data_IF_059932416743
#
_entry.id   IF_059932416743
#
_cell.length_a   1.000
_cell.length_b   1.000
_cell.length_c   1.000
_cell.angle_alpha   90.00
_cell.angle_beta   90.00
_cell.angle_gamma   90.00
#
_symmetry.space_group_name_H-M   'P 1'
#
loop_
_entity.id
_entity.type
_entity.pdbx_description
1 polymer ?
#
# COMPACT_ATOMS: atom_id res chain seq x y z
N UNK A 1 -15.54 16.95 -26.04
CA UNK A 1 -16.86 17.08 -25.94
C UNK A 1 -17.92 15.81 -25.27
N UNK A 2 -17.15 14.99 -25.90
CA UNK A 2 -17.88 13.32 -25.23
C UNK A 2 -17.28 12.70 -24.03
N UNK A 3 -16.24 13.46 -23.32
CA UNK A 3 -16.17 12.78 -22.04
C UNK A 3 -17.04 14.15 -21.17
N UNK A 4 -17.06 14.86 -21.18
CA UNK A 4 -18.06 15.84 -20.70
C UNK A 4 -19.12 15.79 -20.70
N UNK A 5 -19.61 15.30 -21.66
CA UNK A 5 -20.93 14.81 -21.87
C UNK A 5 -21.40 13.44 -21.22
N UNK A 6 -20.80 12.38 -21.17
CA UNK A 6 -20.60 11.24 -20.61
C UNK A 6 -20.78 11.47 -19.07
N UNK A 7 -19.85 12.15 -18.84
CA UNK A 7 -19.98 12.73 -17.42
C UNK A 7 -21.12 13.35 -16.30
N UNK A 8 -21.46 14.12 -17.20
CA UNK A 8 -23.07 14.98 -17.20
C UNK A 8 -24.24 13.84 -17.04
N UNK A 9 -24.21 13.03 -18.20
CA UNK A 9 -25.19 11.99 -18.40
C UNK A 9 -25.15 11.19 -17.05
N UNK A 10 -23.93 10.91 -16.54
CA UNK A 10 -23.81 9.86 -15.54
C UNK A 10 -24.42 10.41 -14.19
N UNK A 11 -24.01 12.03 -13.76
CA UNK A 11 -24.65 12.73 -12.94
C UNK A 11 -26.05 12.90 -13.08
N UNK A 12 -26.79 12.68 -14.22
CA UNK A 12 -28.12 12.55 -14.17
C UNK A 12 -28.20 11.45 -13.62
N UNK A 13 -27.88 10.77 -13.97
CA UNK A 13 -28.29 9.11 -14.36
C UNK A 13 -28.36 8.46 -12.35
N UNK A 14 -26.86 9.35 -11.64
CA UNK A 14 -26.90 8.88 -10.93
C UNK A 14 -28.09 9.33 -9.62
N UNK A 15 -28.83 10.57 -10.28
CA UNK A 15 -29.94 10.94 -9.59
C UNK A 15 -31.72 10.77 -9.86
N UNK A 16 -31.55 9.73 -11.08
CA UNK A 16 -32.65 9.73 -11.81
C UNK A 16 -33.05 8.36 -12.64
N UNK A 17 -33.56 7.85 -12.43
CA UNK A 17 -33.96 6.80 -13.30
C UNK A 17 -33.57 6.78 -14.82
N UNK A 18 -32.66 6.21 -15.55
CA UNK A 18 -32.31 5.99 -16.72
C UNK A 18 -33.12 5.20 -17.41
N UNK A 19 -33.70 4.34 -17.21
CA UNK A 19 -34.20 3.08 -17.44
C UNK A 19 -35.45 3.24 -18.52
N UNK A 20 -35.92 4.18 -18.72
CA UNK A 20 -37.20 4.62 -19.81
C UNK A 20 -36.33 4.85 -20.92
N UNK A 21 -34.65 4.99 -21.31
CA UNK A 21 -34.25 5.40 -22.20
C UNK A 21 -33.26 4.24 -23.26
N UNK A 22 -33.90 3.45 -24.03
CA UNK A 22 -33.44 2.31 -24.30
C UNK A 22 -32.53 2.43 -24.84
N UNK A 23 -31.63 3.55 -25.43
CA UNK A 23 -30.64 3.64 -26.27
C UNK A 23 -29.50 3.69 -25.45
N UNK A 24 -29.43 4.49 -23.94
CA UNK A 24 -28.57 4.47 -23.17
C UNK A 24 -27.56 3.32 -23.03
N UNK A 25 -27.53 2.18 -22.81
CA UNK A 25 -26.96 1.28 -22.63
C UNK A 25 -25.96 1.27 -23.93
N UNK A 26 -26.84 0.69 -24.81
CA UNK A 26 -26.15 1.09 -25.62
C UNK A 26 -24.75 2.09 -26.43
N UNK A 27 -25.65 2.98 -26.02
CA UNK A 27 -24.25 4.21 -26.38
C UNK A 27 -23.01 4.30 -25.49
N UNK A 28 -23.40 3.73 -23.96
CA UNK A 28 -22.28 3.53 -23.62
C UNK A 28 -21.19 2.48 -23.81
N UNK A 29 -21.91 1.37 -23.98
CA UNK A 29 -21.48 0.12 -24.87
C UNK A 29 -20.55 0.43 -25.46
N UNK A 30 -20.90 0.96 -27.07
CA UNK A 30 -20.32 2.09 -27.96
C UNK A 30 -19.13 2.77 -27.66
N UNK A 31 -18.81 3.96 -26.47
CA UNK A 31 -17.77 4.53 -25.76
C UNK A 31 -17.10 3.58 -25.39
N UNK A 32 -16.68 2.28 -24.73
CA UNK A 32 -15.92 1.45 -24.37
C UNK A 32 -15.22 0.52 -25.60
N UNK A 33 -15.37 1.44 -27.24
CA UNK A 33 -14.88 0.52 -28.16
C UNK A 33 -14.42 2.11 -28.52
N UNK A 34 -14.06 3.37 -27.49
CA UNK A 34 -13.77 4.44 -28.47
C UNK A 34 -12.10 4.71 -28.54
N UNK A 35 -11.16 4.97 -29.32
CA UNK A 35 -9.88 4.81 -29.53
C UNK A 35 -8.78 5.66 -27.88
N UNK A 36 -9.80 6.63 -27.95
CA UNK A 36 -9.26 7.58 -26.58
C UNK A 36 -9.39 6.77 -25.37
N UNK A 37 -8.45 6.27 -24.44
CA UNK A 37 -8.85 6.00 -23.12
C UNK A 37 -9.70 6.46 -22.07
N UNK A 38 -9.68 8.34 -22.38
CA UNK A 38 -10.23 9.65 -20.98
C UNK A 38 -11.33 9.20 -21.64
N UNK A 39 -12.00 8.80 -22.74
CA UNK A 39 -13.29 8.51 -23.41
C UNK A 39 -14.40 7.29 -22.43
N UNK A 40 -13.07 5.93 -22.53
CA UNK A 40 -13.51 4.89 -22.13
C UNK A 40 -13.57 4.38 -20.39
N UNK A 41 -12.70 5.55 -19.65
CA UNK A 41 -12.76 5.94 -18.48
C UNK A 41 -13.92 6.41 -17.88
N UNK A 42 -14.23 7.94 -18.50
CA UNK A 42 -15.77 8.37 -18.58
C UNK A 42 -16.98 7.54 -18.56
N UNK A 43 -16.73 6.88 -19.68
CA UNK A 43 -17.95 5.74 -20.13
C UNK A 43 -18.23 4.73 -18.87
N UNK A 44 -17.18 4.16 -18.45
CA UNK A 44 -17.19 3.51 -16.76
C UNK A 44 -18.17 4.15 -16.15
N UNK A 45 -17.14 5.35 -15.77
CA UNK A 45 -18.02 6.16 -14.73
C UNK A 45 -19.12 6.88 -14.97
N UNK A 46 -19.72 7.01 -15.99
CA UNK A 46 -21.19 7.32 -16.48
C UNK A 46 -22.12 6.03 -16.55
N UNK A 47 -21.76 5.01 -16.54
CA UNK A 47 -22.23 3.55 -16.63
C UNK A 47 -22.31 3.29 -14.62
N UNK A 48 -21.13 3.65 -14.14
CA UNK A 48 -21.62 3.43 -12.70
C UNK A 48 -22.74 4.39 -11.84
N UNK A 49 -22.73 4.98 -12.24
CA UNK A 49 -23.71 6.33 -11.64
C UNK A 49 -25.23 6.16 -12.42
N UNK A 50 -25.62 5.73 -13.61
CA UNK A 50 -26.54 5.46 -14.04
C UNK A 50 -26.86 4.06 -13.15
N UNK A 51 -26.22 3.22 -12.73
CA UNK A 51 -26.63 1.93 -12.43
C UNK A 51 -26.85 2.46 -10.60
N UNK A 52 -26.49 3.38 -10.30
CA UNK A 52 -26.87 4.17 -8.57
C UNK A 52 -28.26 4.33 -8.58
N UNK A 53 -28.47 4.96 -9.93
CA UNK A 53 -29.81 5.83 -9.85
C UNK A 53 -30.98 4.11 -10.12
N UNK A 54 -30.85 3.73 -10.73
CA UNK A 54 -31.94 2.31 -10.71
C UNK A 54 -30.81 0.65 -10.78
N UNK A 55 -30.58 0.27 -9.33
CA UNK A 55 -29.80 -0.89 -9.71
C UNK A 55 -30.53 -2.04 -9.61
N UNK A 56 -31.60 -2.23 -9.55
CA UNK A 56 -32.50 -3.58 -9.91
C UNK A 56 -32.43 -3.74 -11.55
N UNK A 57 -32.12 -2.85 -12.51
CA UNK A 57 -32.38 -2.71 -13.61
C UNK A 57 -30.98 -3.05 -14.36
N UNK A 58 -30.17 -2.29 -13.74
CA UNK A 58 -28.96 -1.78 -14.32
C UNK A 58 -28.00 -2.97 -13.87
N UNK A 59 -27.87 -2.82 -12.89
CA UNK A 59 -26.61 -3.96 -11.83
C UNK A 59 -26.54 -5.23 -12.78
N UNK A 60 -27.70 -5.44 -13.09
CA UNK A 60 -27.66 -7.73 -14.46
C UNK A 60 -27.21 -7.12 -15.44
N UNK A 61 -27.39 -5.51 -16.10
CA UNK A 61 -26.55 -5.17 -17.30
C UNK A 61 -25.33 -5.20 -16.92
N UNK A 62 -24.70 -4.77 -16.06
CA UNK A 62 -23.18 -4.12 -15.75
C UNK A 62 -22.59 -5.71 -15.58
N UNK A 63 -22.93 -6.80 -15.05
CA UNK A 63 -22.42 -8.18 -14.55
C UNK A 63 -22.51 -8.83 -16.01
N UNK A 64 -23.59 -9.01 -16.65
CA UNK A 64 -23.55 -9.69 -18.38
C UNK A 64 -22.33 -8.95 -18.87
N UNK A 65 -22.36 -7.37 -18.98
CA UNK A 65 -21.03 -6.62 -19.69
C UNK A 65 -19.61 -7.57 -18.91
N UNK A 66 -19.32 -7.47 -17.32
CA UNK A 66 -18.35 -8.23 -17.41
C UNK A 66 -17.70 -9.43 -17.73
N UNK A 67 -19.34 -10.23 -17.75
CA UNK A 67 -18.87 -12.06 -18.24
C UNK A 67 -18.71 -11.99 -19.26
N UNK A 68 -19.11 -10.98 -20.36
CA UNK A 68 -19.24 -11.25 -21.71
C UNK A 68 -18.28 -10.62 -22.63
N UNK A 69 -17.63 -9.64 -21.43
CA UNK A 69 -16.44 -8.38 -22.79
C UNK A 69 -15.22 -8.65 -21.48
N UNK A 70 -14.45 -9.50 -21.81
CA UNK A 70 -13.20 -9.74 -21.17
C UNK A 70 -12.41 -8.24 -21.77
N UNK A 71 -12.35 -7.42 -22.57
CA UNK A 71 -11.13 -6.41 -23.06
C UNK A 71 -11.80 -5.03 -22.24
N UNK A 72 -12.97 -5.54 -21.68
CA UNK A 72 -13.44 -3.98 -20.82
C UNK A 72 -13.72 -4.35 -19.49
N UNK A 73 -13.60 -5.81 -18.74
CA UNK A 73 -13.50 -5.92 -17.54
C UNK A 73 -13.08 -4.81 -16.73
N UNK A 74 -11.78 -4.95 -16.55
CA UNK A 74 -11.17 -3.19 -16.24
C UNK A 74 -12.23 -2.26 -15.77
N UNK A 75 -12.75 -1.41 -16.71
CA UNK A 75 -13.53 -0.73 -16.69
C UNK A 75 -14.58 -1.23 -15.89
N UNK A 76 -15.35 -2.23 -16.10
CA UNK A 76 -16.71 -2.37 -15.96
C UNK A 76 -16.70 -2.87 -14.00
N UNK A 77 -15.28 -2.98 -13.84
CA UNK A 77 -15.27 -3.22 -12.74
C UNK A 77 -14.77 -1.72 -12.41
N UNK A 78 -14.41 -1.13 -12.67
CA UNK A 78 -14.32 0.25 -12.02
C UNK A 78 -15.83 0.95 -11.85
N UNK A 79 -16.74 0.67 -12.91
CA UNK A 79 -17.77 1.07 -12.92
C UNK A 79 -18.70 0.48 -11.35
N UNK A 80 -18.68 -0.83 -10.72
CA UNK A 80 -18.90 -1.70 -9.76
C UNK A 80 -18.34 -0.58 -8.37
N UNK A 81 -16.88 0.01 -8.64
CA UNK A 81 -16.60 0.36 -7.29
C UNK A 81 -17.41 1.94 -7.45
N UNK A 82 -17.61 2.88 -8.19
CA UNK A 82 -18.36 3.72 -8.45
C UNK A 82 -19.56 3.51 -7.49
N UNK A 83 -20.49 2.50 -7.96
CA UNK A 83 -21.49 1.90 -7.37
C UNK A 83 -21.34 2.08 -5.44
N UNK A 84 -20.18 1.20 -5.06
CA UNK A 84 -19.74 0.86 -3.88
C UNK A 84 -19.51 2.47 -3.10
N UNK A 85 -18.56 3.02 -3.91
CA UNK A 85 -18.23 4.26 -3.44
C UNK A 85 -19.51 5.33 -2.82
N UNK A 86 -20.54 5.41 -3.65
CA UNK A 86 -21.37 6.30 -3.72
C UNK A 86 -22.77 6.29 -2.40
N UNK A 87 -23.04 4.89 -2.45
CA UNK A 87 -24.11 4.79 -1.63
C UNK A 87 -24.20 3.23 -0.86
N UNK A 88 -22.81 2.57 -0.50
CA UNK A 88 -23.31 2.00 0.52
C UNK A 88 -24.65 1.57 1.49
N UNK A 89 -24.94 2.05 2.25
CA UNK A 89 -26.63 1.97 2.64
C UNK A 89 -27.44 1.53 1.82
N UNK A 90 -27.84 1.90 0.02
CA UNK A 90 -28.51 1.65 -0.49
C UNK A 90 -28.69 0.53 -1.54
N UNK A 91 -27.23 0.02 -1.43
CA UNK A 91 -27.05 -1.40 -2.46
C UNK A 91 -27.06 -2.59 -1.49
N UNK A 92 -28.00 -2.62 0.28
CA UNK A 92 -28.17 -3.43 0.79
C UNK A 92 -28.50 -5.16 0.14
N UNK A 93 -29.72 -4.55 -0.52
CA UNK A 93 -30.17 -6.05 -1.30
C UNK A 93 -29.15 -6.31 -2.71
N UNK A 94 -28.27 -6.05 -2.96
CA UNK A 94 -27.60 -6.24 -4.02
C UNK A 94 -26.04 -6.84 -3.54
N UNK A 95 -25.66 -6.66 -2.18
CA UNK A 95 -24.27 -6.71 -1.77
C UNK A 95 -24.20 -8.58 -2.01
N UNK A 96 -24.67 -9.24 -1.56
CA UNK A 96 -24.48 -10.79 -2.00
C UNK A 96 -23.86 -10.44 -3.78
N UNK A 97 -24.98 -10.50 -4.45
CA UNK A 97 -24.56 -9.92 -6.14
C UNK A 97 -22.65 -9.59 -6.16
N UNK A 98 -22.72 -8.07 -5.83
CA UNK A 98 -21.87 -7.60 -5.79
C UNK A 98 -20.05 -8.12 -5.33
N UNK A 99 -20.62 -8.67 -4.18
CA UNK A 99 -19.25 -9.79 -3.36
C UNK A 99 -18.98 -10.96 -4.18
N UNK A 100 -19.74 -11.75 -4.99
CA UNK A 100 -20.10 -12.85 -5.48
C UNK A 100 -19.12 -12.17 -6.74
N UNK A 101 -19.39 -11.25 -7.82
CA UNK A 101 -18.76 -10.87 -8.97
C UNK A 101 -17.06 -10.47 -8.35
N UNK A 102 -17.10 -10.14 -7.40
CA UNK A 102 -15.92 -9.06 -6.56
C UNK A 102 -14.84 -10.31 -6.47
N UNK A 103 -15.68 -11.84 -5.52
CA UNK A 103 -14.43 -12.41 -5.60
C UNK A 103 -14.30 -13.76 -6.82
N UNK A 104 -15.37 -13.35 -7.52
CA UNK A 104 -14.90 -14.51 -8.80
C UNK A 104 -13.62 -14.04 -9.51
N UNK A 105 -13.50 -12.58 -9.46
CA UNK A 105 -12.54 -12.05 -9.86
C UNK A 105 -11.19 -11.48 -9.23
N UNK A 106 -11.25 -12.42 -7.76
CA UNK A 106 -10.20 -12.26 -7.31
C UNK A 106 -8.85 -13.05 -8.05
N UNK A 107 -9.23 -14.00 -8.26
CA UNK A 107 -8.28 -14.94 -9.18
C UNK A 107 -8.18 -14.45 -10.55
N UNK A 108 -8.25 -13.17 -10.45
CA UNK A 108 -7.69 -12.65 -11.86
C UNK A 108 -6.46 -12.77 -12.35
N UNK A 109 -5.89 -13.31 -13.41
CA UNK A 109 -4.40 -12.57 -13.94
C UNK A 109 -4.12 -11.58 -13.83
N UNK A 110 -4.70 -10.39 -14.35
CA UNK A 110 -4.08 -8.93 -14.37
C UNK A 110 -4.26 -8.49 -13.29
N UNK A 111 -3.36 -8.13 -12.51
CA UNK A 111 -3.03 -7.21 -11.51
C UNK A 111 -3.79 -5.91 -11.27
N UNK A 112 -4.33 -5.24 -12.67
CA UNK A 112 -4.89 -3.94 -12.43
C UNK A 112 -6.43 -4.11 -11.96
N UNK A 113 -6.70 -5.54 -12.14
CA UNK A 113 -8.27 -6.09 -12.28
C UNK A 113 -8.43 -6.21 -10.94
N UNK A 114 -7.39 -6.75 -10.58
CA UNK A 114 -7.32 -7.77 -8.66
C UNK A 114 -6.73 -6.40 -7.44
N UNK A 115 -6.00 -5.13 -8.17
CA UNK A 115 -6.21 -3.64 -7.60
C UNK A 115 -7.62 -3.13 -7.43
N UNK A 116 -8.41 -3.16 -8.58
CA UNK A 116 -10.35 -2.57 -8.42
C UNK A 116 -10.64 -3.39 -7.25
N UNK A 117 -10.56 -4.60 -7.20
CA UNK A 117 -11.20 -5.89 -7.14
C UNK A 117 -10.67 -5.85 -5.02
N UNK A 118 -9.78 -5.25 -5.08
CA UNK A 118 -9.25 -5.32 -3.44
C UNK A 118 -9.72 -3.98 -2.96
N UNK A 119 -9.66 -3.44 -3.53
CA UNK A 119 -10.52 -1.46 -3.08
C UNK A 119 -11.69 -2.07 -3.03
N UNK A 120 -12.61 -2.75 -3.82
CA UNK A 120 -14.10 -3.35 -4.07
C UNK A 120 -14.37 -3.50 -2.23
N UNK A 121 -13.95 -4.84 -2.46
CA UNK A 121 -13.54 -6.31 -1.61
C UNK A 121 -13.19 -5.47 0.37
N UNK A 122 -12.44 -4.47 0.33
CA UNK A 122 -12.05 -3.75 1.43
C UNK A 122 -13.19 -3.19 1.96
N UNK A 123 -13.39 -2.09 0.79
CA UNK A 123 -14.76 -1.38 1.78
C UNK A 123 -15.62 -1.99 1.99
N UNK A 124 -16.24 -3.03 1.04
CA UNK A 124 -17.16 -3.86 1.53
C UNK A 124 -17.39 -4.38 2.90
N UNK A 125 -15.72 -5.07 3.61
CA UNK A 125 -15.30 -5.62 4.46
C UNK A 125 -15.29 -3.85 5.71
N UNK A 126 -14.93 -2.85 5.33
CA UNK A 126 -15.16 -2.30 6.21
C UNK A 126 -16.59 -1.70 6.49
N UNK A 127 -17.78 -1.63 5.74
CA UNK A 127 -18.82 -1.12 5.47
C UNK A 127 -19.67 -2.58 6.21
N UNK A 128 -19.36 -3.61 6.11
CA UNK A 128 -20.59 -4.81 6.38
C UNK A 128 -19.82 -5.27 7.78
N UNK A 129 -18.58 -5.26 8.54
CA UNK A 129 -17.57 -5.72 8.86
C UNK A 129 -18.07 -7.46 9.49
N UNK A 130 -18.22 -8.19 10.45
CA UNK A 130 -18.93 -9.41 10.64
C UNK A 130 -19.50 -9.97 9.31
N UNK A 131 -20.37 -9.59 8.88
CA UNK A 131 -20.61 -10.13 7.91
C UNK A 131 -19.80 -10.68 6.58
N UNK A 132 -18.92 -10.07 6.43
CA UNK A 132 -18.10 -10.42 5.37
C UNK A 132 -16.81 -11.17 5.87
N UNK A 133 -17.09 -11.70 7.02
CA UNK A 133 -15.91 -12.43 7.99
C UNK A 133 -15.25 -13.88 7.04
N UNK A 134 -16.68 -14.92 6.83
CA UNK A 134 -16.79 -16.10 6.88
C UNK A 134 -15.97 -16.53 5.29
N UNK A 135 -16.24 -15.25 4.51
CA UNK A 135 -16.26 -15.28 3.13
C UNK A 135 -14.50 -14.48 2.79
N UNK A 136 -14.04 -13.89 4.20
CA UNK A 136 -12.63 -13.40 4.05
C UNK A 136 -11.26 -14.91 4.38
N UNK A 137 -11.93 -15.02 5.29
CA UNK A 137 -11.46 -16.27 6.28
C UNK A 137 -11.37 -17.81 5.06
N UNK A 138 -12.37 -18.01 4.45
CA UNK A 138 -12.17 -18.91 3.51
C UNK A 138 -11.03 -18.69 2.48
N UNK A 139 -10.69 -17.65 1.84
CA UNK A 139 -9.89 -17.11 0.85
C UNK A 139 -8.38 -16.66 1.43
N UNK A 140 -8.64 -16.35 2.61
CA UNK A 140 -7.20 -15.71 2.95
C UNK A 140 -6.27 -17.07 3.00
N UNK A 141 -6.51 -18.18 3.14
CA UNK A 141 -6.07 -19.25 3.38
C UNK A 141 -5.77 -20.73 2.00
N UNK A 142 -6.49 -19.42 1.20
CA UNK A 142 -6.57 -20.68 -0.60
C UNK A 142 -5.08 -20.88 -1.00
N UNK A 143 -5.62 -22.05 -1.57
CA UNK A 143 -4.76 -22.58 -2.01
C UNK A 143 -3.98 -21.97 -3.38
N UNK A 144 -4.82 -20.60 -3.97
CA UNK A 144 -4.47 -19.99 -5.47
C UNK A 144 -4.02 -18.59 -4.63
N UNK A 145 -2.66 -18.24 -4.78
CA UNK A 145 -2.10 -17.15 -4.45
C UNK A 145 -2.03 -16.14 -4.75
N UNK A 146 -3.34 -16.15 -6.48
CA UNK A 146 -3.89 -14.51 -6.93
C UNK A 146 -4.93 -14.44 -6.06
N UNK A 147 -5.67 -14.97 -5.66
CA UNK A 147 -6.48 -15.19 -4.67
C UNK A 147 -6.45 -14.51 -3.20
N UNK A 148 -4.81 -15.33 -2.29
CA UNK A 148 -4.75 -14.42 -0.88
C UNK A 148 -3.75 -13.26 -1.49
N UNK A 149 -3.18 -12.91 -2.60
CA UNK A 149 -2.89 -11.63 -2.97
C UNK A 149 -3.84 -10.70 -2.75
N UNK A 150 -5.18 -10.96 -3.55
CA UNK A 150 -6.41 -9.69 -3.50
C UNK A 150 -6.83 -9.26 -2.17
N UNK A 151 -7.10 -10.73 -1.39
CA UNK A 151 -7.40 -10.84 -0.09
C UNK A 151 -6.58 -9.72 0.89
N UNK A 152 -5.04 -10.24 0.55
CA UNK A 152 -4.11 -9.32 1.63
C UNK A 152 -3.88 -7.92 1.31
N UNK A 153 -3.78 -7.57 -0.15
CA UNK A 153 -4.25 -5.99 -0.62
C UNK A 153 -5.48 -5.25 -0.04
N UNK A 154 -6.75 -6.17 0.33
CA UNK A 154 -7.86 -5.43 0.30
C UNK A 154 -8.09 -5.10 1.66
N UNK A 155 -7.04 -5.57 2.94
CA UNK A 155 -7.45 -5.38 4.12
C UNK A 155 -6.66 -3.97 4.25
N UNK A 156 -5.71 -3.18 3.40
CA UNK A 156 -5.32 -1.75 3.32
C UNK A 156 -6.57 -0.84 3.53
N UNK A 157 -7.45 -1.32 2.25
CA UNK A 157 -8.83 -0.08 2.04
C UNK A 157 -9.71 -0.93 3.10
N UNK A 158 -9.93 -1.88 3.68
CA UNK A 158 -10.79 -2.39 5.16
C UNK A 158 -10.51 -1.60 6.36
N UNK A 159 -8.76 -0.88 6.16
CA UNK A 159 -8.49 -0.47 7.40
C UNK A 159 -9.06 1.23 7.52
N UNK A 160 -9.86 1.45 7.78
CA UNK A 160 -10.54 3.07 8.03
C UNK A 160 -10.95 2.82 10.04
N UNK A 161 -11.20 4.34 10.52
CA UNK A 161 -11.48 4.82 11.38
C UNK A 161 -13.10 4.20 11.73
N UNK A 162 -13.80 4.42 10.53
CA UNK A 162 -14.65 3.62 10.70
C UNK A 162 -15.50 2.16 11.18
N UNK A 163 -14.32 1.56 10.79
CA UNK A 163 -14.19 -0.14 10.28
C UNK A 163 -14.92 -0.63 11.61
N UNK A 164 -15.23 -2.19 11.08
CA UNK A 164 -15.38 -2.52 12.40
C UNK A 164 -14.41 -3.44 12.54
N UNK A 165 -13.94 -2.80 14.30
CA UNK A 165 -12.32 -3.54 14.68
C UNK A 165 -12.48 -4.93 15.34
N UNK A 166 -14.20 -5.31 15.72
CA UNK A 166 -14.25 -6.61 15.74
C UNK A 166 -14.42 -7.64 15.11
N UNK A 167 -14.59 -7.13 13.76
CA UNK A 167 -14.45 -7.83 12.20
C UNK A 167 -13.04 -8.28 11.99
N UNK A 168 -12.13 -6.62 12.01
CA UNK A 168 -10.99 -7.03 11.37
C UNK A 168 -9.83 -7.45 12.13
N UNK A 169 -9.96 -7.76 13.73
CA UNK A 169 -9.50 -8.44 14.71
C UNK A 169 -9.30 -9.81 15.19
N UNK A 170 -10.70 -9.95 14.01
CA UNK A 170 -10.35 -11.65 13.66
C UNK A 170 -9.94 -12.31 12.69
N UNK A 171 -9.57 -11.71 11.59
CA UNK A 171 -8.84 -11.91 10.52
C UNK A 171 -7.11 -11.31 10.68
N UNK A 172 -6.49 -10.41 11.86
CA UNK A 172 -5.28 -10.04 11.88
C UNK A 172 -4.12 -11.15 11.98
N UNK A 173 -4.69 -12.58 12.66
CA UNK A 173 -3.50 -13.65 13.10
C UNK A 173 -3.03 -13.84 11.55
N UNK A 174 -4.12 -14.01 10.48
CA UNK A 174 -3.68 -14.76 9.54
C UNK A 174 -3.05 -13.75 8.12
N UNK A 175 -3.94 -12.53 8.79
CA UNK A 175 -3.21 -11.17 7.90
C UNK A 175 -1.91 -11.62 7.79
N UNK A 176 -1.41 -11.50 9.28
CA UNK A 176 -0.02 -11.38 10.06
C UNK A 176 0.54 -12.33 9.28
N UNK A 177 0.36 -14.12 9.20
CA UNK A 177 0.83 -15.12 8.48
C UNK A 177 1.69 -14.71 7.23
N UNK A 178 0.11 -14.01 6.26
CA UNK A 178 0.34 -13.84 5.37
C UNK A 178 1.95 -13.51 4.94
N UNK A 179 2.50 -12.28 5.78
CA UNK A 179 4.16 -11.65 5.79
C UNK A 179 5.06 -12.64 5.53
N UNK A 180 5.33 -14.15 5.89
CA UNK A 180 5.64 -14.59 5.58
C UNK A 180 5.62 -15.96 4.26
N UNK A 181 4.33 -15.57 3.51
CA UNK A 181 3.93 -15.82 1.72
C UNK A 181 5.01 -16.72 1.32
N UNK A 182 5.22 -17.40 0.59
CA UNK A 182 6.19 -17.89 -0.42
C UNK A 182 6.19 -16.84 -1.80
N UNK A 183 4.88 -15.72 -1.93
CA UNK A 183 4.70 -15.43 -2.96
C UNK A 183 5.48 -13.72 -2.67
N UNK A 184 6.37 -13.45 -3.30
CA UNK A 184 6.89 -11.56 -2.89
C UNK A 184 5.89 -10.89 -2.76
N UNK A 185 4.72 -10.71 -3.50
CA UNK A 185 3.70 -9.76 -3.91
C UNK A 185 2.33 -9.66 -2.99
N UNK A 186 2.54 -10.99 -2.16
CA UNK A 186 1.60 -11.40 -1.14
C UNK A 186 2.14 -10.46 -0.07
N UNK A 187 3.42 -11.18 0.32
CA UNK A 187 4.38 -10.29 1.39
C UNK A 187 3.67 -8.99 1.29
N UNK A 188 4.51 -8.26 0.10
CA UNK A 188 4.48 -6.51 -0.30
C UNK A 188 2.90 -6.12 -0.21
N UNK A 189 1.92 -6.66 -0.11
CA UNK A 189 0.59 -6.36 0.22
C UNK A 189 0.04 -6.37 1.19
N UNK A 190 0.70 -7.62 2.36
CA UNK A 190 0.35 -7.92 3.51
C UNK A 190 1.28 -6.46 4.48
N UNK A 191 1.86 -6.19 4.01
CA UNK A 191 2.80 -4.99 4.82
C UNK A 191 2.04 -4.10 4.70
N UNK A 192 1.83 -3.18 3.13
CA UNK A 192 0.83 -2.54 3.10
C UNK A 192 -0.56 -2.21 3.75
N UNK A 193 -1.05 -3.15 4.17
CA UNK A 193 -1.88 -3.85 4.88
C UNK A 193 -2.13 -3.30 6.11
N UNK A 194 -1.27 -4.02 6.99
CA UNK A 194 -0.49 -3.81 8.13
C UNK A 194 -0.34 -2.38 8.50
N UNK A 195 0.46 -1.58 7.70
CA UNK A 195 0.78 -0.20 7.89
C UNK A 195 -0.53 0.67 7.91
N UNK A 196 -1.30 0.24 6.86
CA UNK A 196 -2.82 1.37 7.03
C UNK A 196 -3.68 0.89 8.10
N UNK A 197 -3.36 -0.84 8.81
CA UNK A 197 -4.44 -0.93 10.03
C UNK A 197 -3.36 -0.04 11.32
N UNK A 198 -1.93 -0.21 10.96
CA UNK A 198 -1.10 0.41 12.32
C UNK A 198 -1.43 2.09 12.25
N UNK A 199 -1.41 2.87 11.00
CA UNK A 199 -2.09 4.36 11.05
C UNK A 199 -3.35 4.30 11.47
N UNK A 200 -4.61 3.36 11.32
CA UNK A 200 -5.86 4.05 11.51
C UNK A 200 -6.49 3.50 12.82
N UNK A 201 -6.24 2.17 13.08
CA UNK A 201 -6.47 1.25 13.71
C UNK A 201 -5.67 0.28 14.87
N UNK A 202 -4.68 1.04 15.40
CA UNK A 202 -3.47 0.64 15.68
C UNK A 202 -3.15 -0.07 17.27
N UNK A 203 -4.19 -0.18 17.88
CA UNK A 203 -4.86 -0.96 19.08
C UNK A 203 -4.93 -2.81 18.78
N UNK A 204 -5.27 -2.49 17.37
CA UNK A 204 -5.64 -4.05 16.99
C UNK A 204 -4.33 -4.71 16.42
N UNK A 205 -3.15 -3.92 16.37
CA UNK A 205 -1.73 -4.51 16.38
C UNK A 205 -0.91 -4.60 17.56
N UNK A 206 -1.54 -4.07 18.66
CA UNK A 206 -1.02 -3.41 20.07
C UNK A 206 -0.50 -5.30 20.71
N UNK A 207 -1.14 -6.32 20.19
CA UNK A 207 -0.41 -7.54 21.29
C UNK A 207 0.45 -8.43 20.28
N UNK A 208 0.49 -7.65 18.99
CA UNK A 208 1.39 -8.62 18.45
C UNK A 208 2.82 -7.99 17.57
N UNK A 209 3.20 -6.40 18.28
CA UNK A 209 4.35 -6.03 18.00
C UNK A 209 5.03 -7.02 17.96
N UNK A 210 5.57 -8.05 19.01
CA UNK A 210 6.85 -8.90 18.75
C UNK A 210 6.97 -9.50 17.40
N UNK A 211 6.03 -9.76 17.26
CA UNK A 211 5.95 -10.76 15.63
C UNK A 211 5.83 -10.16 14.83
N UNK A 212 5.07 -8.58 14.71
CA UNK A 212 5.28 -7.36 13.68
C UNK A 212 6.79 -7.10 13.48
N UNK A 213 7.68 -7.28 15.14
CA UNK A 213 9.13 -6.48 14.66
C UNK A 213 10.19 -7.56 14.01
N UNK A 214 9.57 -9.37 14.38
CA UNK A 214 10.46 -10.10 13.74
C UNK A 214 10.64 -10.48 12.34
N UNK A 215 8.69 -9.92 11.97
CA UNK A 215 8.21 -9.89 10.35
C UNK A 215 9.16 -8.63 9.47
N UNK A 216 9.05 -7.17 10.38
CA UNK A 216 9.99 -6.00 10.09
C UNK A 216 11.18 -6.53 9.61
N UNK A 217 11.96 -6.90 10.36
CA UNK A 217 13.62 -7.67 10.34
C UNK A 217 13.25 -8.13 9.39
N UNK A 218 12.69 -9.42 9.44
CA UNK A 218 13.35 -10.56 8.32
C UNK A 218 12.88 -9.44 6.86
N UNK A 219 11.62 -8.86 6.56
CA UNK A 219 11.26 -8.34 5.28
C UNK A 219 12.28 -7.07 5.08
N UNK A 220 12.71 -6.38 5.51
CA UNK A 220 13.58 -5.39 5.43
C UNK A 220 15.38 -5.83 5.40
N UNK A 221 15.76 -6.99 4.90
CA UNK A 221 16.57 -7.57 4.71
C UNK A 221 16.79 -7.91 3.11
N UNK A 222 17.97 -7.14 2.72
CA UNK A 222 18.60 -7.58 0.60
C UNK A 222 18.59 -8.78 0.91
N UNK A 223 16.99 -9.91 0.30
CA UNK A 223 17.10 -10.85 -0.27
C UNK A 223 17.98 -10.99 -1.73
N UNK A 224 18.88 -11.58 -1.63
CA UNK A 224 19.72 -11.64 -3.20
C UNK A 224 18.63 -12.86 -4.09
N UNK A 225 18.15 -13.97 -3.71
CA UNK A 225 17.24 -14.39 -4.37
C UNK A 225 16.40 -13.74 -4.66
N UNK A 226 15.83 -12.64 -4.55
CA UNK A 226 14.54 -11.90 -5.06
C UNK A 226 14.94 -10.70 -6.47
N UNK A 227 16.36 -10.48 -6.63
CA UNK A 227 17.06 -9.64 -7.20
C UNK A 227 17.35 -10.55 -8.85
N UNK A 228 16.45 -10.18 -9.50
CA UNK A 228 16.95 -11.17 -10.98
C UNK A 228 17.93 -10.16 -12.06
N UNK A 229 18.85 -10.43 -12.58
CA UNK A 229 19.82 -10.47 -13.68
C UNK A 229 18.73 -10.49 -15.23
N UNK A 230 18.16 -9.23 -15.88
CA UNK A 230 17.63 -9.71 -17.42
C UNK A 230 18.92 -8.83 -17.97
N UNK A 231 19.02 -9.81 -18.78
CA UNK A 231 20.43 -9.38 -20.10
C UNK A 231 19.60 -9.09 -21.28
N UNK A 232 20.23 -7.32 -21.29
CA UNK A 232 19.83 -6.42 -22.36
C UNK A 232 20.93 -6.81 -23.34
N UNK A 233 21.55 -7.48 -23.75
CA UNK A 233 22.46 -7.48 -24.52
C UNK A 233 24.17 -7.23 -24.13
N UNK A 234 24.36 -5.46 -24.58
CA UNK A 234 25.78 -5.87 -23.91
C UNK A 234 25.49 -4.89 -22.56
N UNK A 235 24.14 -4.59 -22.13
CA UNK A 235 23.64 -4.45 -20.65
C UNK A 235 23.21 -5.36 -19.65
N UNK A 236 23.33 -5.47 -18.94
CA UNK A 236 22.37 -6.34 -17.69
C UNK A 236 21.79 -5.29 -16.71
N UNK A 237 20.84 -5.42 -16.67
CA UNK A 237 20.07 -4.83 -15.84
C UNK A 237 19.45 -5.97 -14.43
N UNK A 238 19.16 -5.01 -13.61
CA UNK A 238 19.09 -6.19 -12.26
C UNK A 238 17.30 -5.41 -11.78
N UNK A 239 16.94 -6.05 -11.52
CA UNK A 239 15.55 -6.05 -11.38
C UNK A 239 15.11 -6.43 -9.76
N UNK A 240 15.21 -5.76 -8.66
CA UNK A 240 15.04 -6.17 -7.16
C UNK A 240 13.79 -6.00 -6.96
N UNK A 241 12.97 -7.35 -7.15
CA UNK A 241 11.34 -7.54 -6.98
C UNK A 241 11.32 -7.62 -5.60
N UNK A 242 12.48 -7.27 -4.04
CA UNK A 242 12.34 -7.49 -3.07
C UNK A 242 11.87 -6.06 -2.33
N UNK A 243 12.89 -4.83 -3.32
CA UNK A 243 12.80 -3.49 -2.93
C UNK A 243 11.17 -3.40 -2.32
N UNK A 244 10.57 -2.97 -2.99
CA UNK A 244 8.93 -2.75 -2.56
C UNK A 244 8.47 -3.44 -1.42
N UNK A 245 9.21 -4.60 -1.00
CA UNK A 245 8.75 -5.07 0.65
C UNK A 245 9.61 -4.61 1.70
N UNK A 246 11.08 -4.59 1.19
CA UNK A 246 12.29 -3.41 2.18
C UNK A 246 11.50 -2.05 2.57
N UNK A 247 10.94 -1.58 1.48
CA UNK A 247 10.44 -0.22 2.18
C UNK A 247 8.76 -0.09 2.40
N UNK A 248 8.12 -1.04 2.27
CA UNK A 248 6.95 -1.09 3.12
C UNK A 248 7.41 -1.80 4.53
N UNK A 249 8.19 -2.57 4.61
CA UNK A 249 9.11 -2.77 6.29
C UNK A 249 8.90 -1.65 6.44
N UNK A 250 10.31 -0.61 5.94
CA UNK A 250 10.87 0.82 6.66
C UNK A 250 9.61 1.16 7.21
N UNK A 251 8.24 1.41 6.48
CA UNK A 251 7.46 2.39 6.43
C UNK A 251 6.44 2.00 8.10
N UNK A 252 6.73 0.31 7.99
CA UNK A 252 5.69 -0.30 8.72
C UNK A 252 6.25 0.35 10.27
N UNK A 253 7.61 -0.27 10.50
CA UNK A 253 8.19 0.28 11.46
C UNK A 253 8.39 2.00 11.57
N UNK A 254 8.21 2.98 11.13
CA UNK A 254 7.80 3.98 10.82
C UNK A 254 6.84 4.82 11.68
N UNK A 255 5.68 3.92 11.31
CA UNK A 255 4.37 3.86 11.47
C UNK A 255 3.93 3.08 12.94
N UNK A 256 4.71 1.84 13.57
CA UNK A 256 4.58 2.01 14.45
C UNK A 256 5.16 2.72 16.06
N UNK A 257 6.05 3.08 15.08
CA UNK A 257 6.75 4.03 15.56
C UNK A 257 6.31 5.27 16.29
N UNK A 258 5.02 5.53 15.43
CA UNK A 258 4.14 6.97 15.49
C UNK A 258 3.28 6.80 15.96
N UNK A 259 2.70 5.32 16.29
CA UNK A 259 1.07 4.73 17.00
C UNK A 259 1.22 4.46 17.61
N UNK A 260 2.36 3.56 17.88
CA UNK A 260 2.29 2.73 19.18
C UNK A 260 4.35 2.68 19.62
N UNK A 261 3.85 3.90 19.96
CA UNK A 261 5.39 4.33 20.85
C UNK A 261 5.86 3.49 21.99
N UNK A 262 4.77 3.05 22.62
CA UNK A 262 5.56 1.95 23.91
C UNK A 262 5.54 1.01 23.72
N UNK A 263 5.44 0.65 22.41
CA UNK A 263 5.73 -1.11 21.59
C UNK A 263 7.22 -1.24 21.23
N UNK A 264 7.78 0.29 20.70
CA UNK A 264 9.17 0.07 20.44
C UNK A 264 10.38 -0.94 21.56
N UNK A 265 10.80 -1.67 20.09
CA UNK A 265 11.72 -2.36 20.79
C UNK A 265 13.10 -1.91 20.44
N UNK A 266 13.75 -1.03 20.77
CA UNK A 266 14.54 -0.15 20.79
C UNK A 266 16.23 -0.53 19.88
N UNK A 267 16.62 -2.07 20.55
CA UNK A 267 17.34 -2.93 19.91
C UNK A 267 17.10 -3.36 18.64
N UNK A 268 16.09 -3.87 18.32
CA UNK A 268 15.59 -4.58 16.83
C UNK A 268 15.39 -3.26 16.24
N UNK A 269 15.59 -2.03 16.69
CA UNK A 269 14.81 -0.68 15.59
C UNK A 269 16.44 -0.76 15.27
N UNK A 270 17.34 -0.58 16.00
CA UNK A 270 18.84 -0.14 15.89
C UNK A 270 19.41 -0.44 15.00
N UNK A 271 19.61 -2.39 14.96
CA UNK A 271 19.68 -3.24 13.82
C UNK A 271 19.03 -2.99 12.58
N UNK A 272 17.42 -2.67 12.53
CA UNK A 272 17.13 -2.53 11.70
C UNK A 272 17.83 -1.50 10.86
N UNK A 273 17.69 -0.40 11.77
CA UNK A 273 18.49 0.96 10.73
C UNK A 273 19.86 0.70 10.20
N UNK A 274 20.45 -0.18 11.14
CA UNK A 274 22.21 -0.57 10.50
C UNK A 274 22.04 -0.98 8.68
N UNK A 275 21.05 -1.95 9.05
CA UNK A 275 20.94 -2.67 7.86
C UNK A 275 20.45 -1.60 6.51
N UNK A 276 19.64 -0.88 7.09
CA UNK A 276 18.20 0.06 6.11
C UNK A 276 19.30 1.31 5.64
N UNK A 277 20.33 1.61 6.57
CA UNK A 277 21.08 2.42 5.86
C UNK A 277 22.04 1.88 4.98
N UNK A 278 22.35 0.88 4.62
CA UNK A 278 23.00 0.14 3.83
C UNK A 278 22.42 -0.28 2.44
N UNK A 279 21.38 -0.20 2.42
CA UNK A 279 20.28 -0.68 1.84
C UNK A 279 20.57 0.33 -0.17
N UNK A 280 20.52 -0.40 -1.06
CA UNK A 280 21.11 0.00 -2.18
C UNK A 280 20.04 1.14 -3.11
N UNK A 281 18.88 0.96 -2.57
CA UNK A 281 17.72 1.95 -3.17
C UNK A 281 17.65 3.67 -2.03
N UNK A 282 17.46 3.97 -2.55
CA UNK A 282 17.55 5.48 -2.43
C UNK A 282 16.28 6.05 -1.28
N UNK A 283 14.95 5.20 -2.05
CA UNK A 283 13.93 5.47 -0.93
C UNK A 283 13.81 4.42 0.27
N UNK A 284 14.55 3.52 0.21
CA UNK A 284 14.87 2.69 1.25
C UNK A 284 15.55 2.85 2.46
N UNK A 285 16.47 3.77 1.91
CA UNK A 285 17.50 4.35 2.89
C UNK A 285 16.72 5.46 3.49
N UNK A 286 15.80 6.42 2.54
CA UNK A 286 14.91 7.74 2.95
C UNK A 286 14.54 6.94 4.59
N UNK A 287 13.22 6.42 4.05
CA UNK A 287 12.37 5.45 4.94
C UNK A 287 13.71 5.40 6.23
N UNK A 288 14.56 4.63 6.13
CA UNK A 288 15.44 4.23 7.62
C UNK A 288 16.00 5.32 8.01
N UNK A 289 16.69 6.17 7.70
CA UNK A 289 16.62 7.88 7.99
C UNK A 289 15.38 8.35 8.76
N UNK A 290 14.18 8.29 8.45
CA UNK A 290 13.23 9.03 9.07
C UNK A 290 13.22 8.40 10.32
N UNK A 291 12.93 6.60 10.62
CA UNK A 291 12.52 5.90 11.81
C UNK A 291 14.15 6.66 13.11
N UNK A 292 15.81 6.46 12.57
CA UNK A 292 16.76 7.36 12.74
C UNK A 292 16.54 8.50 13.85
N UNK A 293 15.51 9.62 12.87
CA UNK A 293 15.43 10.88 13.54
C UNK A 293 14.55 10.80 14.18
N UNK A 294 13.58 9.84 14.26
CA UNK A 294 12.61 9.67 15.63
C UNK A 294 13.19 8.82 16.74
N UNK A 295 13.95 7.73 16.52
CA UNK A 295 15.07 7.38 17.34
C UNK A 295 15.71 8.40 18.19
N UNK A 296 16.43 9.49 17.38
CA UNK A 296 17.41 10.99 18.59
C UNK A 296 17.12 11.21 19.33
N UNK A 297 15.63 11.38 19.11
CA UNK A 297 15.04 11.69 20.05
C UNK A 297 14.31 10.63 20.88
N UNK A 298 13.71 9.98 21.16
CA UNK A 298 12.70 9.01 21.79
C UNK A 298 14.01 8.23 22.82
N UNK A 299 15.10 7.90 22.23
CA UNK A 299 16.38 6.83 22.63
C UNK A 299 17.54 7.80 22.17
N UNK A 300 17.67 8.57 23.06
CA UNK A 300 18.94 9.18 22.42
C UNK A 300 20.50 8.88 23.48
N UNK A 301 20.47 8.23 24.42
CA UNK A 301 21.55 7.01 24.82
C UNK A 301 21.66 5.72 23.69
N UNK A 302 20.33 5.21 23.49
CA UNK A 302 21.03 3.88 22.48
C UNK A 302 21.55 4.17 21.50
N UNK A 303 21.29 5.71 20.63
CA UNK A 303 21.78 5.88 19.44
C UNK A 303 23.20 6.11 20.09
N UNK A 304 23.34 6.98 21.03
CA UNK A 304 24.83 7.29 20.74
C UNK A 304 25.46 6.11 20.97
N UNK A 305 24.88 4.80 22.08
CA UNK A 305 25.96 3.54 22.23
C UNK A 305 25.95 2.90 20.59
N UNK A 306 25.16 3.21 19.79
CA UNK A 306 25.51 2.35 18.23
C UNK A 306 26.12 3.48 17.83
N UNK A 307 26.31 4.69 18.16
CA UNK A 307 26.98 6.01 17.09
C UNK A 307 28.01 5.44 15.97
N UNK A 308 29.33 4.91 16.58
CA UNK A 308 30.16 4.51 15.27
C UNK A 308 29.91 3.96 14.55
N UNK A 309 28.87 2.56 14.45
CA UNK A 309 28.58 1.97 13.69
C UNK A 309 27.20 2.61 12.88
N UNK A 310 26.57 3.82 13.08
CA UNK A 310 25.30 4.48 12.36
C UNK A 310 26.79 5.55 11.35
N UNK A 311 27.97 6.22 12.44
CA UNK A 311 28.53 7.17 11.66
C UNK A 311 29.49 6.03 10.53
N UNK A 312 29.51 4.54 10.69
CA UNK A 312 30.24 4.21 9.72
C UNK A 312 29.56 3.90 8.29
N UNK A 313 28.15 3.83 8.25
CA UNK A 313 27.28 3.87 6.99
C UNK A 313 26.75 5.23 6.76
N UNK A 314 27.15 6.52 7.63
CA UNK A 314 26.55 7.86 6.37
C UNK A 314 27.44 8.22 5.69
N UNK A 315 28.72 7.88 5.26
CA UNK A 315 29.76 7.97 4.18
C UNK A 315 28.97 8.03 3.05
N UNK A 316 28.55 6.78 2.70
CA UNK A 316 27.70 6.04 1.54
C UNK A 316 26.97 6.88 1.45
N UNK A 317 25.86 7.04 2.01
CA UNK A 317 24.10 7.69 2.12
C UNK A 317 24.68 9.28 1.24
N UNK A 318 25.89 9.77 2.23
CA UNK A 318 25.95 11.18 1.68
C UNK A 318 26.73 11.33 0.49
N UNK A 319 27.51 10.41 -0.63
CA UNK A 319 27.94 10.54 -1.52
C UNK A 319 26.90 10.58 -2.81
N UNK A 320 27.37 11.82 -3.50
CA UNK A 320 26.62 12.22 -4.55
C UNK A 320 26.90 11.78 -5.55
N UNK A 321 25.37 11.49 -6.49
CA UNK A 321 25.81 10.51 -7.58
C UNK A 321 26.46 11.33 -8.66
N UNK A 322 27.37 11.02 -9.52
CA UNK A 322 27.87 11.82 -10.80
C UNK A 322 27.65 12.65 -11.92
N UNK A 323 26.39 12.05 -11.76
CA UNK A 323 25.35 12.80 -12.97
C UNK A 323 24.01 12.30 -12.27
N UNK A 324 22.89 13.42 -12.27
CA UNK A 324 21.29 13.50 -11.96
C UNK A 324 21.15 14.52 -10.90
N UNK A 325 19.80 14.31 -10.35
CA UNK A 325 19.61 14.68 -9.07
C UNK A 325 19.96 14.57 -7.77
N UNK A 326 20.02 15.52 -7.09
CA UNK A 326 20.30 14.93 -5.40
C UNK A 326 19.96 13.38 -4.80
N UNK A 327 20.29 13.15 -4.85
CA UNK A 327 19.38 11.61 -3.45
C UNK A 327 18.58 12.38 -2.32
N UNK A 328 17.37 11.86 -2.44
CA UNK A 328 16.53 12.65 -1.02
C UNK A 328 17.31 11.77 0.09
N UNK A 329 17.98 10.62 0.13
CA UNK A 329 18.49 10.17 1.23
C UNK A 329 19.59 11.16 1.84
N UNK A 330 20.29 12.10 0.98
CA UNK A 330 21.41 13.41 1.33
C UNK A 330 20.88 14.09 2.12
N UNK A 331 20.29 14.52 2.21
CA UNK A 331 19.04 15.70 2.64
C UNK A 331 18.74 15.47 4.39
N UNK A 332 17.64 13.98 3.99
CA UNK A 332 17.63 13.31 5.24
C UNK A 332 18.61 13.06 6.06
N UNK A 333 19.82 12.65 5.87
CA UNK A 333 20.82 12.29 6.78
C UNK A 333 21.50 13.42 7.27
N UNK A 334 21.66 14.63 6.27
CA UNK A 334 22.24 15.48 7.08
C UNK A 334 21.34 16.18 8.71
N UNK A 335 20.06 16.05 7.96
CA UNK A 335 19.19 16.47 9.28
C UNK A 335 19.33 15.22 10.39
N UNK A 336 19.23 14.14 10.23
CA UNK A 336 19.45 13.00 11.48
C UNK A 336 21.06 13.64 12.18
N UNK A 337 21.85 13.55 11.16
CA UNK A 337 22.83 14.52 12.03
C UNK A 337 23.04 16.04 12.48
N UNK A 338 22.48 16.85 11.89
CA UNK A 338 21.68 17.82 13.03
C UNK A 338 20.86 17.67 14.01
N UNK A 339 20.56 16.41 13.88
CA UNK A 339 19.63 16.06 15.17
C UNK A 339 19.93 14.98 16.22
N UNK A 340 21.47 14.65 15.41
CA UNK A 340 22.19 13.92 16.36
C UNK A 340 23.33 14.91 17.30
N UNK A 341 23.40 16.08 16.76
CA UNK A 341 24.29 17.28 17.32
C UNK A 341 23.65 18.19 18.17
N UNK A 342 22.48 17.59 18.52
CA UNK A 342 21.94 18.45 19.30
C UNK A 342 21.46 17.33 21.21
N UNK A 343 22.13 16.19 20.79
CA UNK A 343 22.24 14.97 21.52
C UNK A 343 23.12 15.51 22.40
N UNK A 344 23.04 15.79 23.96
CA UNK A 344 24.05 16.49 25.24
C UNK A 344 25.14 15.78 24.90
N UNK A 345 26.10 16.08 24.78
CA UNK A 345 27.68 15.97 25.26
C UNK A 345 28.54 15.73 23.97
N UNK A 346 27.81 16.04 23.18
CA UNK A 346 28.35 15.51 21.19
C UNK A 346 29.36 16.21 20.99
N UNK A 347 29.65 17.46 21.62
CA UNK A 347 30.38 18.11 21.30
C UNK A 347 31.90 17.56 21.85
N UNK A 348 31.85 17.00 22.75
CA UNK A 348 33.14 16.52 23.15
C UNK A 348 33.21 14.73 22.67
N UNK A 349 32.17 14.51 22.32
CA UNK A 349 31.89 12.78 21.55
C UNK A 349 33.22 12.99 20.46
N UNK A 350 34.03 12.48 20.45
CA UNK A 350 35.42 12.10 19.94
C UNK A 350 34.81 11.49 18.25
N UNK A 351 34.05 10.42 18.52
CA UNK A 351 33.49 9.93 17.12
C UNK A 351 32.98 10.76 16.21
N UNK A 352 31.76 11.68 16.84
CA UNK A 352 30.91 12.69 16.28
C UNK A 352 31.71 13.12 15.44
N UNK A 353 32.51 13.90 16.28
CA UNK A 353 33.49 15.30 15.67
C UNK A 353 34.54 14.64 15.31
N UNK A 354 35.11 13.50 15.16
CA UNK A 354 35.98 13.15 13.95
C UNK A 354 35.13 12.88 12.32
N UNK A 355 34.18 12.46 13.02
CA UNK A 355 33.12 12.42 10.75
C UNK A 355 32.76 13.34 10.83
N UNK A 356 31.94 14.37 11.70
CA UNK A 356 31.94 15.90 11.31
C UNK A 356 33.17 16.47 10.40
N UNK A 357 33.93 16.20 11.24
CA UNK A 357 36.06 16.88 10.21
C UNK A 357 36.08 16.55 9.28
N UNK A 358 36.00 14.56 9.39
CA UNK A 358 36.27 14.04 8.06
C UNK A 358 35.37 13.91 6.90
N UNK A 359 34.27 14.55 6.97
CA UNK A 359 33.28 14.79 5.87
C UNK A 359 33.23 16.14 5.70
N UNK A 360 33.72 17.39 6.00
CA UNK A 360 33.39 18.58 5.70
C UNK A 360 31.95 19.49 5.97
N UNK A 361 31.59 18.27 6.91
CA UNK A 361 29.69 18.88 7.23
C UNK A 361 29.79 20.41 8.12
N UNK A 362 29.39 21.67 7.17
CA UNK A 362 29.58 22.47 8.16
C UNK A 362 28.22 22.93 9.23
N UNK A 363 28.43 22.97 10.21
CA UNK A 363 26.86 23.02 11.08
C UNK A 363 26.61 24.69 10.16
N UNK A 364 25.32 24.30 10.03
CA UNK A 364 24.58 25.71 9.58
C UNK A 364 24.31 26.16 10.85
N UNK A 365 24.82 27.33 10.91
CA UNK A 365 24.38 28.69 12.27
C UNK A 365 22.77 28.54 11.82
#
# INVERSE_FOLDING_TARGET
MIILSSLIIGEIGRLSDMSGNKSITKTIDGLFNHANTDVKIAASHCLGHICIGNLKHFLPIVIDFINNEPNHKYLLLMSIREIIDTKLNDVSDHIETLSAILFENAINSEEKIRNVVSECLGKLLAALGLDMISEFESRITSTNHLVRSTIAKSMKYAATRESDATALNVLIPEIIELASDAEPLIRQYTLESLISIAHHLPDLLRKDAEVLFKIISSETELKKDLIKEVDLGPFKHKIDEGRPIRKAGFVLLDTIFEKLPEKINVPITLDIILVGLSDPDDDCVSQTLHVLIKLIKWAPGAVVGQMANILEKLPAVLKEPAKGTTKTSIRIALKAIEKMSEIPDMETNTVFQKFIQDNAITRSE
#
